data_IF_249712768718
#
_entry.id   IF_249712768718
#
_cell.length_a   1.000
_cell.length_b   1.000
_cell.length_c   1.000
_cell.angle_alpha   90.00
_cell.angle_beta   90.00
_cell.angle_gamma   90.00
#
_symmetry.space_group_name_H-M   'P 1'
#
loop_
_entity.id
_entity.type
_entity.pdbx_description
1 polymer ?
#
# COMPACT_ATOMS: atom_id res chain seq x y z
N UNK A 1 18.16 -2.52 -11.65
CA UNK A 1 16.62 -3.12 -12.39
C UNK A 1 15.64 -1.95 -12.27
N UNK A 2 14.60 -2.44 -13.58
CA UNK A 2 13.45 -1.62 -13.25
C UNK A 2 12.04 -2.38 -12.59
N UNK A 3 11.80 -1.54 -12.00
CA UNK A 3 10.70 -2.06 -10.70
C UNK A 3 9.49 -2.65 -11.56
N UNK A 4 9.11 -3.72 -10.70
CA UNK A 4 8.29 -4.98 -11.59
C UNK A 4 6.83 -4.37 -11.19
N UNK A 5 5.97 -5.00 -11.46
CA UNK A 5 4.46 -4.57 -11.10
C UNK A 5 4.40 -5.57 -10.24
N UNK A 6 3.55 -4.81 -8.88
CA UNK A 6 3.70 -5.73 -7.58
C UNK A 6 5.29 -5.69 -6.84
N UNK A 7 6.17 -4.74 -6.90
CA UNK A 7 7.19 -4.10 -6.34
C UNK A 7 6.62 -3.50 -5.44
N UNK A 8 6.77 -3.28 -3.99
CA UNK A 8 6.99 -2.58 -2.98
C UNK A 8 8.54 -1.77 -2.95
N UNK A 9 8.07 -0.24 -2.88
CA UNK A 9 8.97 0.84 -3.24
C UNK A 9 8.92 1.89 -2.12
N UNK A 10 10.12 2.17 -2.22
CA UNK A 10 10.37 3.34 -0.83
C UNK A 10 10.77 4.74 -1.59
N UNK A 11 10.09 5.93 -1.68
CA UNK A 11 10.14 7.13 -2.11
C UNK A 11 10.17 8.04 -1.62
N UNK A 12 10.31 8.95 -1.39
CA UNK A 12 10.51 10.60 -0.56
C UNK A 12 9.69 11.30 -1.77
N UNK A 13 8.21 11.75 -1.47
CA UNK A 13 7.86 12.50 -2.17
C UNK A 13 8.21 14.63 -2.07
N UNK A 14 8.50 15.00 -3.08
CA UNK A 14 8.71 16.25 -3.16
C UNK A 14 8.43 17.31 -2.26
N UNK A 15 9.50 17.85 -1.39
CA UNK A 15 8.95 18.98 -0.62
C UNK A 15 8.82 18.11 0.57
N UNK A 16 8.16 16.54 1.00
CA UNK A 16 8.64 16.04 2.44
C UNK A 16 9.80 15.34 2.72
N UNK A 17 9.84 15.23 4.47
CA UNK A 17 11.03 14.75 5.35
C UNK A 17 10.45 13.52 5.71
N UNK A 18 9.75 12.91 4.46
CA UNK A 18 9.19 11.50 5.42
C UNK A 18 8.82 10.51 4.33
N UNK A 19 9.64 8.92 4.30
CA UNK A 19 9.40 8.32 3.31
C UNK A 19 8.66 7.62 3.18
N UNK A 20 7.64 7.42 2.00
CA UNK A 20 6.47 6.52 1.83
C UNK A 20 6.36 5.58 1.43
N UNK A 21 6.04 4.21 1.43
CA UNK A 21 6.19 2.50 1.27
C UNK A 21 4.55 2.94 0.45
N UNK A 22 5.24 2.24 -0.86
CA UNK A 22 3.72 2.31 -1.74
C UNK A 22 4.17 0.77 -2.70
N UNK A 23 3.15 0.52 -3.03
CA UNK A 23 3.20 -0.94 -4.26
C UNK A 23 2.85 -0.09 -6.08
N UNK A 24 3.92 -0.78 -6.28
CA UNK A 24 3.81 -0.63 -7.76
C UNK A 24 2.48 -1.46 -8.61
N UNK A 25 1.80 -0.76 -9.26
CA UNK A 25 0.48 -1.39 -9.83
C UNK A 25 0.44 -0.97 -10.91
N UNK A 26 1.14 0.16 -11.62
CA UNK A 26 1.02 0.81 -12.93
C UNK A 26 2.40 0.81 -13.52
N UNK A 27 2.65 0.35 -14.92
CA UNK A 27 4.07 0.60 -15.42
C UNK A 27 4.09 1.49 -16.55
N UNK A 28 5.02 1.43 -16.99
CA UNK A 28 4.89 2.77 -18.07
C UNK A 28 4.23 2.16 -19.47
N UNK A 29 3.05 3.06 -20.35
CA UNK A 29 2.50 2.76 -21.12
C UNK A 29 1.05 1.93 -20.37
N UNK A 30 0.85 1.47 -18.95
CA UNK A 30 -0.30 0.83 -18.68
C UNK A 30 -1.66 2.16 -18.70
N UNK A 31 -2.36 1.82 -19.17
CA UNK A 31 -4.11 2.58 -18.73
C UNK A 31 -4.78 2.47 -17.36
N UNK A 32 -4.74 2.79 -16.56
CA UNK A 32 -5.14 2.74 -15.21
C UNK A 32 -6.24 3.30 -14.48
N UNK A 33 -7.28 3.20 -14.16
CA UNK A 33 -8.06 3.36 -13.60
C UNK A 33 -8.79 2.88 -12.10
N UNK A 34 -9.18 3.40 -11.41
CA UNK A 34 -10.13 2.52 -10.15
C UNK A 34 -11.39 3.21 -9.87
N UNK A 35 -12.43 2.23 -10.21
CA UNK A 35 -13.83 2.04 -10.16
C UNK A 35 -14.44 1.64 -9.30
N UNK A 36 -15.18 2.34 -7.77
CA UNK A 36 -15.32 1.48 -6.96
C UNK A 36 -14.40 0.58 -6.02
N UNK A 37 -13.50 1.36 -5.68
CA UNK A 37 -12.27 0.68 -5.28
C UNK A 37 -11.52 -0.33 -6.06
N UNK A 38 -11.97 -0.78 -7.02
CA UNK A 38 -11.39 -1.68 -8.19
C UNK A 38 -10.63 -1.15 -9.19
N UNK A 39 -9.38 -1.67 -8.95
CA UNK A 39 -7.85 -1.35 -9.54
C UNK A 39 -8.36 -1.96 -11.11
N UNK A 40 -8.41 -1.31 -12.18
CA UNK A 40 -8.67 -1.91 -13.37
C UNK A 40 -6.98 -1.02 -14.11
N UNK A 41 -6.60 -2.32 -14.77
CA UNK A 41 -5.47 -2.06 -15.44
C UNK A 41 -5.53 -2.70 -17.09
N UNK A 42 -5.48 -1.96 -18.04
CA UNK A 42 -5.22 -2.00 -19.43
C UNK A 42 -6.82 -2.35 -19.68
N UNK A 43 -7.70 -1.87 -19.19
CA UNK A 43 -9.46 -2.25 -19.02
C UNK A 43 -9.75 -4.05 -18.46
N UNK A 44 -8.86 -4.55 -17.76
CA UNK A 44 -9.32 -5.46 -17.12
C UNK A 44 -8.96 -5.42 -15.41
N UNK A 45 -10.27 -5.71 -15.09
CA UNK A 45 -10.37 -5.19 -13.53
C UNK A 45 -9.44 -6.29 -12.66
N UNK A 46 -8.57 -5.97 -11.70
CA UNK A 46 -8.02 -7.03 -10.58
C UNK A 46 -8.33 -7.48 -10.23
N UNK A 47 -8.25 -9.25 -10.51
CA UNK A 47 -9.07 -10.00 -9.09
C UNK A 47 -8.82 -10.17 -7.68
N UNK A 48 -9.81 -9.58 -7.17
CA UNK A 48 -10.14 -9.65 -5.87
C UNK A 48 -10.65 -10.76 -5.22
N UNK A 49 -10.69 -11.18 -3.98
CA UNK A 49 -11.24 -12.06 -3.53
C UNK A 49 -10.99 -11.97 -1.57
N UNK A 50 -12.18 -11.64 -0.95
CA UNK A 50 -12.13 -11.47 0.41
C UNK A 50 -11.36 -12.59 0.92
N UNK A 51 -11.16 -12.37 2.07
CA UNK A 51 -9.94 -13.26 3.06
C UNK A 51 -10.56 -13.12 4.71
N UNK A 52 -10.35 -14.04 5.51
CA UNK A 52 -10.60 -13.61 6.78
C UNK A 52 -9.88 -12.52 7.67
N UNK A 53 -10.69 -11.79 7.89
CA UNK A 53 -10.34 -10.73 8.91
C UNK A 53 -8.95 -10.56 9.64
N UNK A 54 -7.92 -9.55 9.64
CA UNK A 54 -7.17 -9.83 10.51
C UNK A 54 -6.79 -8.73 11.67
N UNK A 55 -6.63 -9.57 13.16
CA UNK A 55 -6.81 -8.52 14.08
C UNK A 55 -5.12 -8.28 14.44
N UNK A 56 -4.94 -6.58 14.37
CA UNK A 56 -3.89 -5.59 14.88
C UNK A 56 -3.89 -5.61 15.87
N UNK A 57 -3.15 -5.51 16.55
CA UNK A 57 -2.73 -4.76 18.16
C UNK A 57 -2.98 -3.32 17.89
N UNK A 58 -3.77 -2.61 18.78
CA UNK A 58 -3.58 -1.13 18.83
C UNK A 58 -2.91 -0.53 19.78
N UNK A 59 -1.99 0.36 18.50
CA UNK A 59 -1.28 0.86 19.76
C UNK A 59 -1.33 2.74 19.47
N UNK A 60 -0.18 3.81 20.19
CA UNK A 60 0.22 4.58 19.68
C UNK A 60 0.19 5.00 18.47
N UNK A 61 0.65 4.31 17.64
CA UNK A 61 0.92 5.04 16.17
C UNK A 61 -0.22 4.55 15.42
N UNK A 62 -1.12 3.08 15.98
CA UNK A 62 -2.49 2.45 14.87
C UNK A 62 -3.40 2.67 15.88
N UNK A 63 -3.79 3.78 16.21
CA UNK A 63 -4.77 3.95 17.24
C UNK A 63 -6.47 3.55 17.02
N UNK A 64 -6.50 2.75 15.69
CA UNK A 64 -7.80 2.01 15.11
C UNK A 64 -8.69 3.01 15.59
N UNK A 65 -8.95 4.37 15.10
CA UNK A 65 -9.90 5.30 15.32
C UNK A 65 -11.17 4.86 14.90
N UNK A 66 -12.58 5.16 15.62
CA UNK A 66 -13.72 4.79 15.23
C UNK A 66 -14.36 6.05 13.90
N UNK A 67 -13.19 6.71 13.67
CA UNK A 67 -13.74 7.60 12.33
C UNK A 67 -12.66 7.14 11.09
N UNK A 68 -11.53 6.92 11.50
CA UNK A 68 -10.93 6.13 10.22
C UNK A 68 -11.81 4.03 9.71
N UNK A 69 -11.82 3.84 11.30
CA UNK A 69 -12.43 2.23 11.30
C UNK A 69 -13.51 2.06 12.19
N UNK A 70 -14.76 2.83 11.31
CA UNK A 70 -16.05 2.12 11.91
C UNK A 70 -16.28 1.06 12.90
N UNK A 71 -16.46 0.48 13.98
CA UNK A 71 -17.30 -0.66 14.41
C UNK A 71 -15.63 -1.53 14.40
N UNK A 72 -15.21 -1.34 14.40
CA UNK A 72 -13.48 -2.32 14.19
C UNK A 72 -12.95 -2.68 15.25
N UNK A 73 -12.90 -1.82 16.10
CA UNK A 73 -12.04 -1.65 17.72
C UNK A 73 -12.58 -2.79 18.55
N UNK A 74 -12.34 -3.94 18.48
CA UNK A 74 -12.46 -4.82 19.75
C UNK A 74 -11.43 -5.20 20.96
N UNK A 75 -11.84 -5.37 21.83
CA UNK A 75 -11.81 -4.93 23.82
C UNK A 75 -11.59 -6.67 23.40
N UNK A 76 -10.57 -7.35 24.06
CA UNK A 76 -10.57 -8.91 24.67
C UNK A 76 -10.46 -8.51 26.48
N UNK A 77 -10.62 -9.67 26.61
CA UNK A 77 -10.93 -10.31 27.80
C UNK A 77 -9.57 -9.73 28.77
N UNK A 78 -8.32 -9.75 28.10
CA UNK A 78 -7.67 -9.22 29.01
C UNK A 78 -7.08 -7.72 29.06
N UNK A 79 -8.18 -6.72 28.45
CA UNK A 79 -8.60 -5.62 28.57
C UNK A 79 -7.50 -4.83 27.20
N UNK A 80 -7.02 -6.24 26.05
CA UNK A 80 -6.32 -5.75 25.25
C UNK A 80 -7.30 -4.89 24.09
N UNK A 81 -6.60 -3.93 23.10
CA UNK A 81 -7.39 -3.47 22.11
C UNK A 81 -6.82 -3.59 20.74
N UNK A 82 -7.89 -4.31 20.45
CA UNK A 82 -7.58 -4.75 18.69
C UNK A 82 -8.53 -3.98 17.35
N UNK A 83 -7.59 -3.95 16.11
CA UNK A 83 -8.34 -3.74 15.20
C UNK A 83 -8.94 -4.52 14.10
N UNK A 84 -10.21 -4.92 13.78
CA UNK A 84 -10.77 -6.13 13.09
C UNK A 84 -10.59 -5.68 11.76
N UNK A 85 -9.55 -6.09 10.55
CA UNK A 85 -9.31 -5.19 9.65
C UNK A 85 -9.89 -6.41 8.24
N UNK A 86 -10.80 -5.84 7.64
CA UNK A 86 -11.61 -7.02 6.17
C UNK A 86 -10.05 -6.81 5.53
N UNK A 87 -9.58 -7.86 5.16
CA UNK A 87 -8.50 -8.50 4.08
C UNK A 87 -9.38 -8.72 2.68
N UNK A 88 -8.64 -8.31 1.49
CA UNK A 88 -8.83 -8.57 0.23
C UNK A 88 -7.75 -9.01 -0.40
N UNK A 89 -7.50 -9.99 -1.03
CA UNK A 89 -6.33 -10.35 -1.72
C UNK A 89 -6.78 -9.83 -3.44
N UNK A 90 -5.56 -9.62 -4.16
CA UNK A 90 -5.10 -8.57 -5.40
C UNK A 90 -4.58 -9.87 -5.66
N UNK A 91 -5.23 -9.79 -7.06
CA UNK A 91 -4.01 -10.91 -7.93
C UNK A 91 -3.77 -9.71 -9.08
N UNK A 92 -2.47 -9.41 -9.48
CA UNK A 92 -2.16 -8.56 -10.40
C UNK A 92 -2.26 -9.37 -11.92
N UNK A 93 -1.67 -8.52 -12.77
CA UNK A 93 -2.07 -9.44 -14.44
C UNK A 93 -0.67 -10.55 -14.53
N UNK A 94 0.26 -10.20 -13.89
CA UNK A 94 1.55 -10.95 -13.63
C UNK A 94 1.42 -12.19 -12.68
N UNK A 95 0.18 -12.18 -12.37
CA UNK A 95 -0.21 -13.42 -11.17
C UNK A 95 0.43 -13.24 -9.98
N UNK A 96 1.24 -12.06 -9.36
CA UNK A 96 1.76 -11.50 -8.17
C UNK A 96 0.09 -10.89 -7.64
N UNK A 97 0.27 -11.87 -6.33
CA UNK A 97 -0.98 -11.34 -5.46
C UNK A 97 -0.68 -10.63 -3.68
N UNK A 98 -1.29 -9.97 -3.42
CA UNK A 98 -0.82 -9.19 -2.30
C UNK A 98 -2.62 -8.78 -1.00
N UNK A 99 -2.20 -8.69 0.03
CA UNK A 99 -3.18 -8.61 0.84
C UNK A 99 -3.15 -6.64 0.78
N UNK A 100 -4.76 -6.62 0.74
CA UNK A 100 -5.45 -4.58 0.63
C UNK A 100 -6.33 -4.68 2.26
N UNK A 101 -6.19 -3.63 2.55
CA UNK A 101 -7.08 -3.27 3.51
C UNK A 101 -8.25 -1.85 2.84
N UNK A 102 -9.41 -2.37 2.77
CA UNK A 102 -10.19 -1.47 2.07
C UNK A 102 -11.89 -1.62 2.65
N UNK A 103 -12.06 -0.89 3.51
CA UNK A 103 -13.13 -0.31 4.69
C UNK A 103 -14.17 0.23 4.53
N UNK A 104 -13.57 1.86 3.67
CA UNK A 104 -14.90 2.54 3.46
C UNK A 104 -15.25 2.39 1.67
N UNK A 105 -16.26 1.79 1.30
CA UNK A 105 -16.61 2.21 -0.04
C UNK A 105 -17.23 3.61 -0.69
N UNK A 106 -17.18 4.13 -0.33
CA UNK A 106 -17.11 6.01 -0.68
C UNK A 106 -15.80 6.46 -0.41
N UNK A 107 -14.65 5.77 -0.31
CA UNK A 107 -13.50 6.43 0.13
C UNK A 107 -13.17 7.50 -0.98
N UNK A 108 -12.61 8.65 -1.21
CA UNK A 108 -12.10 9.68 -2.25
C UNK A 108 -11.19 8.79 -3.14
N UNK A 109 -10.03 7.70 -3.18
CA UNK A 109 -9.60 7.11 -3.38
C UNK A 109 -10.24 6.11 -4.42
N UNK A 110 -11.36 5.82 -4.38
CA UNK A 110 -12.17 4.68 -4.89
C UNK A 110 -12.73 4.93 -6.48
N UNK A 111 -12.44 6.24 -6.89
CA UNK A 111 -12.56 6.75 -8.35
C UNK A 111 -11.66 7.72 -8.94
N UNK A 112 -10.94 6.89 -9.67
CA UNK A 112 -9.53 7.41 -10.40
C UNK A 112 -9.60 7.03 -11.64
N UNK A 113 -8.59 8.18 -12.26
CA UNK A 113 -8.76 7.84 -13.73
C UNK A 113 -9.69 8.31 -14.63
N UNK A 114 -9.52 7.44 -16.30
CA UNK A 114 -8.69 6.63 -16.26
C UNK A 114 -7.20 7.65 -17.18
N UNK A 115 -6.09 7.25 -16.58
CA UNK A 115 -4.75 8.05 -16.85
C UNK A 115 -3.41 6.90 -17.79
N UNK A 116 -3.43 7.10 -18.84
CA UNK A 116 -1.98 6.38 -19.25
C UNK A 116 -0.89 6.73 -18.33
N UNK A 117 -0.13 5.84 -18.25
CA UNK A 117 1.26 6.11 -17.15
C UNK A 117 2.62 6.18 -18.06
N UNK A 118 3.39 7.53 -18.19
CA UNK A 118 4.11 8.30 -19.51
C UNK A 118 5.10 7.26 -18.88
N UNK A 119 6.41 7.10 -19.92
CA UNK A 119 7.28 6.28 -20.39
C UNK A 119 8.16 6.81 -19.07
N UNK A 120 9.06 5.76 -18.51
CA UNK A 120 9.90 5.88 -17.03
C UNK A 120 9.35 6.60 -15.92
N UNK A 121 7.54 6.58 -15.56
CA UNK A 121 6.87 6.69 -14.87
C UNK A 121 6.30 5.48 -14.26
N UNK A 122 5.70 5.22 -12.93
CA UNK A 122 5.18 4.36 -12.32
C UNK A 122 3.95 5.07 -11.91
N UNK A 123 2.59 3.75 -11.61
CA UNK A 123 1.43 4.38 -10.86
C UNK A 123 1.47 3.68 -9.47
N UNK A 124 1.59 3.81 -8.51
CA UNK A 124 2.11 3.47 -7.35
C UNK A 124 0.48 3.86 -6.37
N UNK A 125 0.35 2.77 -5.48
CA UNK A 125 -0.68 2.71 -4.25
C UNK A 125 -0.26 2.45 -3.32
N UNK A 126 -0.94 2.44 -1.91
CA UNK A 126 -0.73 1.74 -0.87
C UNK A 126 -1.43 0.78 -0.64
N UNK A 127 -1.06 -0.33 0.27
CA UNK A 127 -1.54 -1.67 0.55
C UNK A 127 -3.46 -1.22 1.53
N UNK A 128 -3.12 -0.88 2.16
CA UNK A 128 -4.35 0.17 2.82
C UNK A 128 -4.95 1.37 1.93
N UNK A 129 -6.10 1.16 1.41
CA UNK A 129 -6.67 1.75 0.47
C UNK A 129 -7.21 2.92 0.61
N UNK A 130 -7.68 3.18 2.02
CA UNK A 130 -8.56 4.11 2.19
C UNK A 130 -7.68 5.22 2.96
N UNK A 131 -6.08 4.76 3.52
CA UNK A 131 -5.78 5.61 4.47
C UNK A 131 -3.97 6.14 3.37
N UNK A 132 -3.68 6.28 2.67
CA UNK A 132 -2.59 5.84 1.97
C UNK A 132 -2.79 7.05 0.62
N UNK A 133 -1.67 8.20 0.67
CA UNK A 133 -1.82 9.45 0.17
C UNK A 133 -0.57 8.99 -0.80
N UNK A 134 -1.20 8.57 -1.90
CA UNK A 134 -1.12 8.16 -3.52
C UNK A 134 -0.71 8.53 -4.51
N UNK A 135 -0.45 7.83 -5.79
CA UNK A 135 -0.97 8.42 -7.33
C UNK A 135 -2.32 8.72 -6.99
N UNK A 136 -3.36 8.28 -6.70
CA UNK A 136 -4.82 8.66 -6.57
C UNK A 136 -4.96 10.13 -6.51
N UNK A 137 -3.92 10.56 -5.66
CA UNK A 137 -4.12 11.69 -4.99
C UNK A 137 -3.33 13.03 -5.08
N UNK A 138 -3.58 14.20 -5.13
CA UNK A 138 -2.65 15.32 -5.53
C UNK A 138 -1.72 15.50 -4.74
N UNK A 139 -1.04 16.01 -4.73
CA UNK A 139 0.55 16.68 -3.83
C UNK A 139 0.00 17.36 -2.86
N UNK A 140 -1.21 18.32 -2.99
CA UNK A 140 -1.85 19.50 -1.92
C UNK A 140 -2.34 18.49 -0.51
N UNK A 141 -2.74 17.56 -1.18
CA UNK A 141 -3.40 16.44 -0.27
C UNK A 141 -2.30 15.60 0.12
N UNK A 142 -1.11 15.78 0.07
CA UNK A 142 0.20 14.46 0.42
C UNK A 142 0.40 13.48 -0.29
N UNK A 143 -0.32 13.55 -1.46
CA UNK A 143 -0.42 12.59 -2.61
C UNK A 143 0.48 12.66 -3.36
N UNK A 144 0.87 11.50 -4.58
CA UNK A 144 2.19 11.65 -5.58
C UNK A 144 1.45 12.79 -6.23
N UNK A 145 0.45 12.87 -6.66
CA UNK A 145 0.22 13.85 -7.84
C UNK A 145 -0.22 13.01 -9.05
N UNK A 146 -0.42 11.72 -9.10
CA UNK A 146 -0.53 10.90 -10.19
C UNK A 146 0.97 9.81 -10.21
N UNK A 147 1.07 9.44 -11.22
CA UNK A 147 1.91 8.68 -12.29
C UNK A 147 3.61 9.41 -11.62
N UNK A 148 4.69 8.56 -10.57
CA UNK A 148 5.69 9.27 -10.16
C UNK A 148 7.20 8.55 -11.24
N UNK A 149 8.11 9.56 -11.81
CA UNK A 149 9.33 9.17 -12.32
C UNK A 149 9.77 8.47 -11.67
N UNK A 150 10.69 7.33 -12.38
CA UNK A 150 11.83 6.30 -12.08
C UNK A 150 12.55 7.50 -11.14
N UNK A 151 13.48 7.82 -11.24
CA UNK A 151 14.23 8.63 -10.61
C UNK A 151 13.43 9.55 -9.20
N UNK A 152 12.05 9.47 -8.93
CA UNK A 152 12.30 9.99 -7.80
C UNK A 152 11.54 8.24 -6.59
N UNK A 153 11.95 7.71 -7.33
CA UNK A 153 12.05 6.05 -6.55
C UNK A 153 13.10 5.91 -5.73
N UNK A 154 13.27 6.91 -5.11
CA UNK A 154 14.72 6.84 -4.23
C UNK A 154 16.16 6.46 -5.27
N UNK A 155 17.04 7.23 -5.72
CA UNK A 155 18.33 6.63 -6.56
C UNK A 155 18.99 5.67 -5.74
N UNK A 156 18.19 5.09 -5.25
CA UNK A 156 18.90 3.65 -4.86
C UNK A 156 18.17 2.91 -3.81
N UNK A 157 16.84 3.19 -3.82
CA UNK A 157 15.83 2.82 -2.72
C UNK A 157 16.13 0.95 -3.29
N UNK A 158 16.42 0.36 -2.04
CA UNK A 158 15.94 -1.33 -2.51
C UNK A 158 14.99 -1.53 -2.43
N UNK A 159 14.50 -2.15 -3.98
CA UNK A 159 13.27 -2.61 -4.01
C UNK A 159 12.74 -3.96 -3.54
N UNK A 160 12.09 -3.49 -2.45
CA UNK A 160 11.96 -4.67 -1.30
C UNK A 160 10.80 -5.73 -1.96
N UNK A 161 11.68 -6.68 -3.17
CA UNK A 161 10.52 -7.61 -3.41
C UNK A 161 9.76 -8.63 -2.31
N UNK A 162 8.51 -8.49 -2.10
CA UNK A 162 8.28 -9.65 -1.21
C UNK A 162 7.43 -10.58 -1.60
N UNK A 163 8.25 -11.72 -1.99
CA UNK A 163 7.67 -13.03 -2.68
C UNK A 163 6.53 -13.58 -0.85
N UNK A 164 5.40 -13.07 -0.76
CA UNK A 164 4.26 -13.94 -0.40
C UNK A 164 4.10 -15.34 -0.66
N UNK A 165 5.14 -15.93 -0.52
CA UNK A 165 5.02 -17.24 -0.02
C UNK A 165 3.96 -17.43 1.07
N UNK A 166 3.16 -18.51 0.91
CA UNK A 166 2.25 -18.57 2.16
C UNK A 166 2.57 -19.08 3.44
N UNK A 167 3.73 -18.94 3.71
CA UNK A 167 4.86 -19.51 4.86
C UNK A 167 4.80 -18.27 5.79
N UNK A 168 4.86 -16.98 5.56
CA UNK A 168 5.34 -15.93 6.83
C UNK A 168 3.62 -15.23 7.54
N UNK A 169 3.53 -15.86 8.62
CA UNK A 169 2.43 -15.49 9.52
C UNK A 169 2.76 -14.10 10.24
N UNK A 170 3.39 -13.61 9.70
CA UNK A 170 3.70 -12.61 10.06
C UNK A 170 3.85 -10.72 9.36
N UNK A 171 2.85 -10.69 8.62
CA UNK A 171 3.08 -9.53 7.82
C UNK A 171 1.89 -8.84 7.71
N UNK A 172 2.20 -7.21 8.88
CA UNK A 172 1.18 -6.51 9.23
C UNK A 172 1.34 -5.21 8.13
N UNK A 173 0.56 -5.15 7.31
CA UNK A 173 1.15 -3.81 6.30
C UNK A 173 0.36 -2.47 7.09
N UNK A 174 -0.21 -2.69 8.37
CA UNK A 174 -0.25 -1.53 8.96
C UNK A 174 1.12 -1.37 9.92
N UNK A 175 2.23 -1.91 10.27
CA UNK A 175 3.01 -1.75 10.99
C UNK A 175 4.06 -1.28 10.67
N UNK A 176 4.10 -1.40 8.69
CA UNK A 176 4.86 -0.62 8.23
C UNK A 176 4.81 0.83 8.22
N UNK A 177 3.87 1.21 8.51
CA UNK A 177 3.56 2.54 8.23
C UNK A 177 4.41 3.19 9.56
N UNK A 178 4.31 2.67 10.60
CA UNK A 178 4.50 2.99 11.98
C UNK A 178 6.02 2.27 12.13
N UNK A 179 6.76 1.17 11.98
CA UNK A 179 8.01 1.32 11.54
C UNK A 179 9.37 2.37 10.81
N UNK A 180 8.75 2.84 10.33
CA UNK A 180 9.24 4.10 8.95
C UNK A 180 9.49 5.06 10.56
N UNK A 181 8.32 5.40 10.59
CA UNK A 181 8.48 6.84 11.17
C UNK A 181 9.59 6.40 12.72
N UNK A 182 10.06 5.62 12.88
CA UNK A 182 11.04 5.51 14.09
C UNK A 182 12.26 5.65 14.13
N UNK A 183 12.66 5.88 12.31
CA UNK A 183 13.66 5.44 11.78
C UNK A 183 14.93 4.19 12.35
N UNK A 184 14.13 3.27 12.22
CA UNK A 184 14.73 2.00 12.65
C UNK A 184 14.41 0.87 11.87
N UNK A 185 13.92 1.39 10.39
CA UNK A 185 13.92 0.31 9.60
C UNK A 185 14.62 -0.09 8.53
N UNK A 186 16.02 0.53 8.72
CA UNK A 186 17.29 0.19 7.86
C UNK A 186 18.19 -0.63 8.39
N UNK A 187 17.97 -1.39 9.90
CA UNK A 187 18.89 -1.90 10.40
C UNK A 187 18.11 -3.22 10.90
N UNK A 188 17.22 -3.28 10.03
CA UNK A 188 16.70 -4.61 10.29
C UNK A 188 16.57 -5.35 9.20
N UNK A 189 16.48 -4.92 8.21
CA UNK A 189 16.58 -5.23 6.49
C UNK A 189 17.67 -5.91 5.62
N UNK A 190 18.91 -5.84 6.69
CA UNK A 190 20.08 -6.15 5.74
C UNK A 190 20.26 -7.67 6.43
N UNK A 191 20.51 -8.35 5.29
CA UNK A 191 21.02 -9.59 5.78
C UNK A 191 22.08 -9.92 6.25
N UNK A 192 21.95 -10.29 7.42
CA UNK A 192 23.12 -10.73 7.74
C UNK A 192 24.33 -11.55 7.11
N UNK A 193 25.27 -10.77 6.46
CA UNK A 193 26.42 -11.88 6.20
C UNK A 193 26.79 -12.94 7.50
N UNK A 194 27.05 -14.06 7.00
CA UNK A 194 27.42 -15.72 8.03
C UNK A 194 28.47 -15.92 6.85
#
# INVERSE_FOLDING_TARGET
SDPERGDVVILTPPGMNTDYIKRVVGLPGDRIEVRGGVLIINGQPVKRAPKEERLIPVDMNDPCSPEDYPDRRIAKDDGSLWCKLPIIRETLPNGRSYDTVDVDPDSPGDNFGPITVPDRHFFLMGDNRDHSADSRFPQWQRGLGGPVPWENIGGKAEIITFSLDGSSSTFNPVSWLTALRAGRAFTSLQPKEG
#
